data_IF_741166479990
#
_entry.id   IF_741166479990
#
_cell.length_a   1.000
_cell.length_b   1.000
_cell.length_c   1.000
_cell.angle_alpha   90.00
_cell.angle_beta   90.00
_cell.angle_gamma   90.00
#
_symmetry.space_group_name_H-M   'P 1'
#
loop_
_entity.id
_entity.type
_entity.pdbx_description
1 polymer ?
#
# COMPACT_ATOMS: atom_id res chain seq x y z
N UNK A 1 -10.73 -26.77 -6.59
CA UNK A 1 -9.10 -25.92 -6.40
C UNK A 1 -8.30 -25.78 -7.60
N UNK A 2 -7.83 -26.32 -8.47
CA UNK A 2 -7.15 -26.04 -9.81
C UNK A 2 -7.14 -24.36 -9.78
N UNK A 3 -8.33 -24.48 -10.40
CA UNK A 3 -8.50 -22.54 -10.89
C UNK A 3 -7.90 -21.77 -9.83
N UNK A 4 -8.51 -21.32 -8.35
CA UNK A 4 -7.86 -21.08 -7.91
C UNK A 4 -6.59 -21.00 -7.53
N UNK A 5 -5.82 -22.22 -7.44
CA UNK A 5 -4.29 -21.78 -7.58
C UNK A 5 -4.00 -21.24 -8.60
N UNK A 6 -4.92 -21.27 -9.90
CA UNK A 6 -4.17 -20.32 -10.80
C UNK A 6 -4.55 -18.80 -10.84
N UNK A 7 -5.05 -18.76 -10.18
CA UNK A 7 -5.84 -17.18 -9.95
C UNK A 7 -4.78 -16.40 -9.05
N UNK A 8 -4.49 -17.57 -7.86
CA UNK A 8 -3.22 -16.45 -6.99
C UNK A 8 -1.99 -16.53 -7.66
N UNK A 9 -1.58 -17.45 -8.94
CA UNK A 9 -0.46 -17.50 -9.30
C UNK A 9 -0.74 -15.97 -10.27
N UNK A 10 -2.06 -15.36 -10.68
CA UNK A 10 -2.12 -14.40 -11.17
C UNK A 10 -2.20 -12.79 -10.36
N UNK A 11 -2.11 -13.45 -9.09
CA UNK A 11 -2.08 -11.88 -8.07
C UNK A 11 -1.08 -12.14 -7.48
N UNK A 12 0.15 -12.95 -7.54
CA UNK A 12 1.35 -13.12 -6.86
C UNK A 12 2.10 -12.78 -8.05
N UNK A 13 3.92 -12.51 -7.68
CA UNK A 13 4.59 -12.02 -8.44
C UNK A 13 4.82 -10.82 -9.69
N UNK A 14 4.32 -9.88 -9.58
CA UNK A 14 5.22 -8.73 -10.46
C UNK A 14 6.43 -8.51 -10.20
N UNK A 15 7.47 -9.28 -10.70
CA UNK A 15 9.10 -9.40 -10.80
C UNK A 15 9.76 -7.51 -10.62
N UNK A 16 10.27 -7.77 -9.33
CA UNK A 16 10.53 -6.22 -8.92
C UNK A 16 11.51 -5.40 -10.39
N UNK A 17 11.47 -4.45 -10.43
CA UNK A 17 12.37 -3.37 -11.35
C UNK A 17 13.92 -3.21 -10.40
N UNK A 18 14.97 -3.17 -11.19
CA UNK A 18 16.54 -2.86 -10.63
C UNK A 18 16.29 -1.60 -9.27
N UNK A 19 17.07 -2.27 -8.27
CA UNK A 19 17.25 -1.30 -7.00
C UNK A 19 17.95 0.16 -7.58
N UNK A 20 18.73 -0.09 -8.88
CA UNK A 20 19.61 0.92 -8.88
C UNK A 20 18.82 2.19 -9.98
N UNK A 21 17.49 1.47 -10.27
CA UNK A 21 16.51 2.28 -10.97
C UNK A 21 16.01 3.13 -9.95
N UNK A 22 15.11 2.45 -8.57
CA UNK A 22 14.55 3.02 -7.92
C UNK A 22 15.42 4.23 -7.09
N UNK A 23 17.16 3.74 -6.68
CA UNK A 23 17.71 4.82 -6.50
C UNK A 23 17.68 6.04 -7.42
N UNK A 24 17.72 6.02 -8.50
CA UNK A 24 17.59 7.31 -9.79
C UNK A 24 16.28 8.09 -9.58
N UNK A 25 15.28 6.97 -9.43
CA UNK A 25 13.85 7.82 -9.18
C UNK A 25 13.91 8.57 -7.64
N UNK A 26 14.27 7.99 -6.94
CA UNK A 26 14.32 8.83 -5.59
C UNK A 26 14.94 10.02 -5.91
N UNK A 27 16.81 9.81 -6.26
CA UNK A 27 17.26 11.17 -6.61
C UNK A 27 16.69 12.26 -7.16
N UNK A 28 15.75 12.10 -8.31
CA UNK A 28 15.70 12.48 -9.33
C UNK A 28 14.29 13.20 -8.86
N UNK A 29 13.27 12.79 -7.88
CA UNK A 29 11.68 12.79 -7.26
C UNK A 29 12.74 14.09 -6.43
N UNK A 30 13.64 14.32 -5.80
CA UNK A 30 13.82 14.62 -4.68
C UNK A 30 14.92 15.86 -4.96
N UNK A 31 15.36 15.89 -5.60
CA UNK A 31 16.61 16.19 -6.61
C UNK A 31 17.84 16.62 -5.43
N UNK A 32 18.13 15.47 -4.58
CA UNK A 32 19.25 15.44 -3.19
C UNK A 32 19.77 13.44 -3.99
N UNK A 33 21.18 13.36 -3.41
CA UNK A 33 21.72 12.74 -3.71
C UNK A 33 20.96 11.37 -2.50
N UNK A 34 21.18 9.91 -2.75
CA UNK A 34 20.16 9.27 -1.95
C UNK A 34 21.18 9.08 -0.47
N UNK A 35 22.32 9.02 -0.24
CA UNK A 35 23.78 9.78 0.55
C UNK A 35 23.31 11.19 1.31
N UNK A 36 22.69 11.68 0.93
CA UNK A 36 22.32 13.02 1.46
C UNK A 36 21.03 12.89 2.57
N UNK A 37 19.87 11.81 1.60
CA UNK A 37 18.92 11.88 2.34
C UNK A 37 18.52 10.49 3.75
N UNK A 38 19.21 9.58 3.35
CA UNK A 38 19.48 8.72 4.14
C UNK A 38 20.64 8.38 4.80
N UNK A 39 21.07 7.84 5.90
CA UNK A 39 22.17 6.69 6.03
C UNK A 39 22.52 5.44 5.52
N UNK A 40 21.23 5.05 5.30
CA UNK A 40 21.58 3.66 4.56
C UNK A 40 19.94 3.30 3.52
N UNK A 41 20.52 2.55 2.08
CA UNK A 41 19.36 2.36 1.60
C UNK A 41 19.68 0.78 0.86
N UNK A 42 18.44 0.35 1.23
CA UNK A 42 18.88 -1.18 0.36
C UNK A 42 18.19 -0.94 -0.59
N UNK A 43 19.16 -1.64 -2.16
CA UNK A 43 18.75 -1.63 -3.40
C UNK A 43 18.25 -2.71 -3.19
N UNK A 44 18.14 -3.86 -2.96
CA UNK A 44 16.95 -4.96 -2.39
C UNK A 44 15.79 -4.27 -2.52
N UNK A 45 14.44 -4.58 -3.16
CA UNK A 45 13.20 -4.12 -2.62
C UNK A 45 12.75 -5.42 -1.74
N UNK A 46 12.13 -5.09 -0.71
CA UNK A 46 11.79 -5.69 0.24
C UNK A 46 9.70 -6.34 -0.31
N UNK A 47 9.26 -6.15 -1.03
CA UNK A 47 7.74 -6.02 -1.80
C UNK A 47 8.28 -5.25 -2.70
N UNK A 48 6.92 -5.87 -3.89
CA UNK A 48 6.68 -5.72 -5.28
C UNK A 48 5.45 -5.60 -5.58
N UNK A 49 4.88 -4.81 -5.93
CA UNK A 49 3.66 -4.69 -6.30
C UNK A 49 3.00 -4.04 -7.99
N UNK A 50 1.95 -3.66 -8.38
CA UNK A 50 1.83 -3.73 -9.84
C UNK A 50 2.52 -2.60 -9.92
N UNK A 51 2.22 -1.58 -9.92
CA UNK A 51 2.26 0.39 -9.56
C UNK A 51 3.52 0.27 -8.95
N UNK A 52 4.56 0.18 -7.80
CA UNK A 52 5.30 0.33 -6.76
C UNK A 52 5.97 -0.58 -6.49
N UNK A 53 6.94 -0.34 -5.50
CA UNK A 53 8.13 -1.35 -4.95
C UNK A 53 8.69 -0.68 -3.81
N UNK A 54 9.17 -1.34 -2.78
CA UNK A 54 8.91 -0.88 -1.48
C UNK A 54 10.57 -1.38 -1.12
N UNK A 55 11.37 -0.41 -0.65
CA UNK A 55 12.76 -0.59 -0.29
C UNK A 55 12.84 -0.33 0.77
N UNK A 56 13.54 -0.61 2.00
CA UNK A 56 14.13 -0.70 3.41
C UNK A 56 15.12 0.63 3.51
N UNK A 57 14.98 1.52 3.99
CA UNK A 57 15.89 3.07 4.36
C UNK A 57 16.22 3.09 6.06
N UNK A 58 17.31 3.64 6.12
CA UNK A 58 17.43 4.50 7.44
C UNK A 58 17.60 5.94 7.10
N UNK A 59 17.12 6.79 7.75
CA UNK A 59 17.17 8.33 7.86
C UNK A 59 18.37 8.24 8.76
N UNK A 60 18.98 10.01 8.21
CA UNK A 60 20.02 10.02 9.43
C UNK A 60 19.97 9.97 10.66
N UNK A 61 18.41 10.74 11.06
CA UNK A 61 18.48 10.11 12.45
C UNK A 61 18.02 9.09 12.93
N UNK A 62 18.58 7.77 11.98
CA UNK A 62 18.34 6.44 12.73
C UNK A 62 16.72 5.81 12.43
N UNK A 63 15.66 6.57 12.39
CA UNK A 63 14.91 6.10 11.96
C UNK A 63 14.83 4.92 10.97
N UNK A 64 13.94 4.13 10.92
CA UNK A 64 13.85 2.99 10.18
C UNK A 64 12.37 3.53 8.92
N UNK A 65 12.38 2.99 7.66
CA UNK A 65 11.83 4.09 7.04
C UNK A 65 11.32 2.61 5.93
N UNK A 66 10.26 2.76 5.16
CA UNK A 66 9.74 1.66 4.22
C UNK A 66 9.53 3.03 3.12
N UNK A 67 10.16 2.89 1.69
CA UNK A 67 10.84 3.96 0.90
C UNK A 67 9.54 2.74 -0.41
N UNK A 68 8.02 3.52 -0.42
CA UNK A 68 7.70 2.86 -1.34
C UNK A 68 7.77 3.72 -2.74
N UNK A 69 8.08 3.22 -4.07
CA UNK A 69 8.58 3.82 -5.22
C UNK A 69 8.02 3.49 -6.49
N UNK A 70 7.26 4.41 -6.85
CA UNK A 70 6.72 3.80 -8.14
C UNK A 70 7.40 3.34 -9.67
N UNK A 71 7.16 2.12 -10.35
CA UNK A 71 7.76 1.65 -11.26
C UNK A 71 8.12 2.73 -12.11
N UNK A 72 9.57 2.48 -12.92
CA UNK A 72 9.35 4.03 -14.20
C UNK A 72 8.09 3.13 -15.38
N UNK A 73 7.96 4.06 -15.90
CA UNK A 73 7.30 3.99 -17.06
C UNK A 73 5.56 3.51 -16.98
N UNK A 74 5.56 3.42 -15.44
CA UNK A 74 3.90 2.85 -15.41
C UNK A 74 3.20 3.96 -16.11
N UNK A 75 2.97 5.14 -15.63
CA UNK A 75 2.30 5.96 -16.17
C UNK A 75 2.08 6.32 -17.50
N UNK A 76 3.13 5.93 -18.98
CA UNK A 76 2.95 5.76 -19.57
C UNK A 76 1.91 4.56 -20.70
N UNK A 77 2.60 3.56 -19.77
CA UNK A 77 1.19 2.19 -19.76
C UNK A 77 -0.10 2.56 -19.69
N UNK A 78 -0.25 3.22 -18.30
CA UNK A 78 -1.83 3.33 -17.97
C UNK A 78 -2.41 4.26 -18.83
N UNK A 79 -1.77 5.15 -19.46
CA UNK A 79 -1.98 6.01 -20.09
C UNK A 79 -2.61 5.43 -21.73
N UNK A 80 -1.79 4.32 -22.40
CA UNK A 80 -1.88 3.57 -23.42
C UNK A 80 -3.04 2.81 -23.05
N UNK A 81 -3.00 2.39 -21.73
CA UNK A 81 -4.40 1.32 -21.38
C UNK A 81 -5.89 2.04 -20.90
N UNK A 82 -5.83 3.21 -21.03
CA UNK A 82 -6.94 4.29 -21.06
C UNK A 82 -7.40 5.08 -22.41
N UNK A 83 -6.45 4.98 -23.21
CA UNK A 83 -6.83 4.91 -24.60
C UNK A 83 -7.06 4.26 -25.36
N UNK A 84 -7.23 2.96 -25.01
CA UNK A 84 -7.33 1.56 -25.46
C UNK A 84 -8.96 1.46 -25.01
N UNK A 85 -9.10 1.45 -23.72
CA UNK A 85 -10.45 1.78 -23.07
C UNK A 85 -11.38 3.01 -23.92
N UNK A 86 -11.00 4.01 -23.75
CA UNK A 86 -11.58 5.32 -24.83
C UNK A 86 -11.95 4.79 -25.73
N UNK A 87 -11.36 4.06 -26.24
CA UNK A 87 -11.90 3.55 -27.76
C UNK A 87 -12.61 2.75 -27.62
N UNK A 88 -12.80 1.89 -27.02
CA UNK A 88 -13.81 0.82 -27.27
C UNK A 88 -14.82 0.76 -26.38
N UNK A 89 -14.87 1.88 -25.42
CA UNK A 89 -16.25 2.41 -25.00
C UNK A 89 -16.93 3.22 -26.20
N UNK A 90 -16.01 4.31 -26.36
CA UNK A 90 -16.85 5.01 -28.04
C UNK A 90 -17.14 4.23 -28.96
N UNK A 91 -16.36 2.90 -29.07
CA UNK A 91 -17.38 2.09 -30.14
C UNK A 91 -18.30 1.21 -29.82
N UNK A 92 -18.30 0.88 -28.50
CA UNK A 92 -19.60 0.60 -27.55
C UNK A 92 -20.60 1.37 -27.70
N UNK A 93 -20.63 2.78 -27.46
CA UNK A 93 -21.66 3.71 -27.64
C UNK A 93 -22.19 3.65 -29.16
N UNK A 94 -21.05 4.21 -30.62
CA UNK A 94 -21.54 4.02 -31.57
C UNK A 94 -22.09 2.74 -32.16
N UNK A 95 -22.34 1.72 -31.78
CA UNK A 95 -23.09 0.27 -32.14
C UNK A 95 -23.87 -0.10 -31.03
N UNK A 96 -24.01 0.75 -29.98
CA UNK A 96 -25.52 0.55 -29.22
C UNK A 96 -25.72 -0.59 -28.50
N UNK A 97 -24.40 -0.68 -28.13
CA UNK A 97 -23.75 -1.95 -27.19
C UNK A 97 -23.63 -1.73 -25.49
N UNK A 98 -25.06 -2.15 -25.07
CA UNK A 98 -24.64 -1.73 -23.62
C UNK A 98 -25.49 -0.26 -23.31
N UNK A 99 -26.70 -0.22 -24.24
CA UNK A 99 -27.40 1.14 -23.72
C UNK A 99 -28.13 1.58 -22.48
N UNK A 100 -28.16 0.82 -21.83
CA UNK A 100 -28.14 0.97 -20.63
C UNK A 100 -27.47 1.74 -19.48
N UNK A 101 -26.25 1.10 -19.77
CA UNK A 101 -25.00 2.07 -19.39
C UNK A 101 -24.22 3.32 -19.75
N UNK A 102 -23.61 3.75 -19.33
CA UNK A 102 -22.73 4.82 -19.84
C UNK A 102 -20.90 4.59 -19.82
N UNK A 103 -20.53 3.55 -20.68
CA UNK A 103 -19.27 3.23 -21.04
C UNK A 103 -17.87 4.33 -20.92
N UNK A 104 -18.53 5.57 -21.68
CA UNK A 104 -17.79 6.16 -21.35
C UNK A 104 -17.48 6.97 -20.60
N UNK A 105 -18.66 7.13 -19.66
CA UNK A 105 -18.53 7.88 -18.04
C UNK A 105 -17.75 6.66 -16.98
N UNK A 106 -17.67 5.27 -17.11
CA UNK A 106 -17.38 4.34 -16.34
C UNK A 106 -15.86 4.62 -16.66
N UNK A 107 -15.07 5.15 -18.22
CA UNK A 107 -13.77 5.08 -18.46
C UNK A 107 -13.24 6.14 -17.79
N UNK A 108 -13.95 7.02 -17.62
CA UNK A 108 -13.37 8.36 -16.96
C UNK A 108 -13.40 8.44 -15.66
N UNK A 109 -14.61 7.48 -14.69
CA UNK A 109 -14.49 7.44 -13.56
C UNK A 109 -13.17 6.63 -13.17
N UNK A 110 -12.79 5.20 -13.85
CA UNK A 110 -11.58 4.46 -13.89
C UNK A 110 -9.98 5.57 -13.96
N UNK A 111 -10.16 6.34 -15.23
CA UNK A 111 -8.83 7.22 -15.29
C UNK A 111 -8.86 8.23 -14.20
N UNK A 112 -9.80 8.52 -14.28
CA UNK A 112 -9.61 9.30 -12.35
C UNK A 112 -9.63 8.73 -11.16
N UNK A 113 -9.76 7.48 -11.10
CA UNK A 113 -8.94 6.51 -9.71
C UNK A 113 -8.23 6.33 -10.13
N UNK A 114 -7.25 5.90 -10.98
CA UNK A 114 -6.10 5.57 -11.30
C UNK A 114 -4.86 6.43 -11.52
N UNK A 115 -5.19 8.00 -11.75
CA UNK A 115 -4.85 9.06 -11.58
C UNK A 115 -4.39 9.09 -10.02
N UNK A 116 -5.13 9.42 -9.57
CA UNK A 116 -5.17 9.31 -7.75
C UNK A 116 -4.62 8.38 -7.46
N UNK A 117 -4.69 7.06 -7.71
CA UNK A 117 -3.81 6.15 -7.00
C UNK A 117 -2.45 6.52 -7.70
N UNK A 118 -1.94 6.54 -8.63
CA UNK A 118 -0.17 6.52 -9.10
C UNK A 118 0.12 8.02 -8.16
N UNK A 119 -0.40 8.61 -7.29
CA UNK A 119 0.15 9.85 -6.68
C UNK A 119 0.23 9.49 -5.60
N UNK A 120 1.28 9.13 -4.79
CA UNK A 120 1.81 8.82 -3.90
C UNK A 120 1.60 9.69 -2.67
N UNK A 121 0.96 11.10 -2.78
CA UNK A 121 1.33 11.94 -1.83
C UNK A 121 0.04 12.05 -1.01
N UNK A 122 -1.14 11.10 -1.96
CA UNK A 122 -2.88 11.37 -1.50
C UNK A 122 -2.43 9.93 -0.64
N UNK A 123 -1.65 9.11 -0.93
CA UNK A 123 -1.38 7.65 0.01
C UNK A 123 -1.06 8.11 1.07
N UNK A 124 0.24 9.03 1.25
CA UNK A 124 0.63 9.97 2.47
C UNK A 124 -0.34 10.20 3.52
N UNK A 125 -1.65 11.28 2.84
CA UNK A 125 -2.50 12.12 3.14
C UNK A 125 -3.70 11.24 3.73
N UNK A 126 -3.76 9.97 3.08
CA UNK A 126 -4.61 8.77 3.82
C UNK A 126 -4.16 8.41 5.01
N UNK A 127 -2.45 8.00 4.96
CA UNK A 127 -2.02 7.78 6.46
C UNK A 127 -1.98 8.81 7.63
N UNK A 128 -1.80 9.52 7.23
CA UNK A 128 -1.62 10.97 8.23
C UNK A 128 -3.25 10.91 8.54
N UNK A 129 -4.22 11.21 7.85
CA UNK A 129 -5.51 10.80 8.41
C UNK A 129 -6.47 9.58 9.41
N UNK A 130 -5.73 8.25 9.04
CA UNK A 130 -6.01 7.66 9.74
C UNK A 130 -5.40 7.00 10.77
N UNK A 131 -4.00 8.07 11.27
CA UNK A 131 -3.47 8.08 12.09
C UNK A 131 -3.98 9.32 13.11
N UNK A 132 -4.93 10.28 12.55
CA UNK A 132 -5.38 11.36 13.19
C UNK A 132 -6.60 10.55 14.10
N UNK A 133 -7.42 9.67 12.98
CA UNK A 133 -9.01 9.08 13.64
C UNK A 133 -8.44 7.90 14.51
N UNK A 134 -7.22 6.58 14.31
CA UNK A 134 -6.88 6.57 15.45
C UNK A 134 -6.17 6.48 16.25
N UNK A 135 -5.70 8.03 16.56
CA UNK A 135 -5.46 8.64 17.53
C UNK A 135 -5.85 8.27 19.16
N UNK A 136 -4.76 7.48 20.01
CA UNK A 136 -4.71 6.98 21.28
C UNK A 136 -5.18 5.62 21.19
N UNK A 137 -5.66 4.96 20.09
CA UNK A 137 -5.90 3.61 19.74
C UNK A 137 -5.07 2.83 20.69
N UNK A 138 -5.30 1.79 21.60
CA UNK A 138 -4.14 0.83 21.65
C UNK A 138 -4.30 -0.41 21.15
N UNK A 139 -5.28 -0.12 20.22
CA UNK A 139 -5.24 -2.11 19.32
C UNK A 139 -5.01 -1.46 17.75
N UNK A 140 -4.25 -0.69 17.84
CA UNK A 140 -4.30 0.14 16.05
C UNK A 140 -3.09 1.50 15.92
N UNK A 141 -2.58 0.55 15.72
CA UNK A 141 -1.26 1.49 15.08
C UNK A 141 -1.18 1.73 13.47
N UNK A 142 -0.61 3.16 12.98
CA UNK A 142 -0.67 3.41 11.78
C UNK A 142 0.82 4.14 11.54
N UNK A 143 1.39 3.81 10.94
CA UNK A 143 2.50 4.16 10.48
C UNK A 143 2.92 5.55 10.32
N UNK A 144 3.88 6.31 10.97
CA UNK A 144 4.17 7.44 10.82
C UNK A 144 4.72 7.65 9.46
N UNK A 145 3.93 9.13 8.71
CA UNK A 145 4.17 9.58 7.29
C UNK A 145 5.37 10.61 7.85
N UNK A 146 5.89 10.73 6.38
CA UNK A 146 7.23 11.93 6.15
C UNK A 146 6.67 12.48 5.00
N UNK A 147 6.60 13.56 5.10
CA UNK A 147 5.75 14.29 3.88
C UNK A 147 6.80 14.75 3.27
N UNK A 148 8.20 15.70 4.30
CA UNK A 148 9.01 16.01 3.54
C UNK A 148 10.51 14.75 2.90
N UNK A 149 9.86 13.79 2.72
CA UNK A 149 10.61 12.55 1.91
C UNK A 149 9.91 12.17 1.22
N UNK A 150 8.20 13.06 0.77
CA UNK A 150 7.25 12.31 0.17
C UNK A 150 6.80 13.25 -1.19
N UNK A 151 6.75 12.48 -2.30
CA UNK A 151 6.82 13.19 -3.47
C UNK A 151 5.53 12.38 -4.58
N UNK A 152 4.81 12.94 -5.28
CA UNK A 152 4.45 12.12 -6.32
C UNK A 152 4.58 10.64 -6.86
N UNK A 153 5.80 10.20 -7.02
CA UNK A 153 6.30 9.32 -7.30
C UNK A 153 7.13 8.35 -5.77
N UNK A 154 7.15 8.82 -4.80
CA UNK A 154 8.11 8.51 -3.75
C UNK A 154 7.16 8.83 -2.45
N UNK A 155 6.54 7.45 -1.80
CA UNK A 155 5.93 7.55 -0.30
C UNK A 155 7.08 6.97 0.95
N UNK A 156 7.44 8.03 1.90
CA UNK A 156 7.92 7.66 2.97
C UNK A 156 7.20 7.14 4.16
N UNK A 157 7.32 6.36 5.09
CA UNK A 157 6.41 5.67 6.02
C UNK A 157 7.63 5.14 6.77
N UNK A 158 7.22 5.03 7.97
CA UNK A 158 7.91 4.57 9.21
C UNK A 158 7.57 2.91 9.16
N UNK A 159 8.52 2.17 8.75
CA UNK A 159 9.11 0.97 8.53
C UNK A 159 8.36 0.51 10.11
N UNK A 160 7.02 -0.88 10.08
CA UNK A 160 6.96 -1.55 10.42
C UNK A 160 7.92 -2.91 10.86
N UNK A 161 8.00 -3.50 11.68
CA UNK A 161 7.86 -5.15 11.33
C UNK A 161 7.09 -5.76 12.03
N UNK A 162 6.78 -7.07 11.65
CA UNK A 162 5.58 -7.71 12.12
C UNK A 162 5.14 -8.69 11.32
N UNK A 163 4.01 -9.64 11.24
CA UNK A 163 3.58 -10.56 10.85
C UNK A 163 2.76 -10.70 10.39
N UNK A 164 1.88 -11.50 9.31
CA UNK A 164 0.63 -11.25 8.93
C UNK A 164 -0.21 -12.17 9.00
N UNK A 165 -1.44 -11.79 9.35
CA UNK A 165 -3.06 -11.98 10.00
C UNK A 165 -2.74 -13.84 9.72
N UNK A 166 -2.35 -14.00 7.93
CA UNK A 166 -2.23 -15.31 7.60
C UNK A 166 -1.43 -16.16 7.91
N UNK A 167 -0.31 -15.78 8.63
CA UNK A 167 1.52 -16.43 8.77
C UNK A 167 0.53 -17.63 10.34
N UNK A 168 0.43 -18.05 10.32
CA UNK A 168 -0.04 -19.23 11.64
C UNK A 168 1.48 -19.52 12.14
N UNK A 169 2.04 -19.58 11.34
CA UNK A 169 3.65 -20.05 12.49
C UNK A 169 4.44 -18.68 12.43
N UNK A 170 4.20 -17.50 12.08
CA UNK A 170 4.87 -16.48 12.23
C UNK A 170 3.55 -15.68 13.58
N UNK A 171 2.25 -15.90 13.44
CA UNK A 171 1.74 -15.52 14.64
C UNK A 171 1.44 -16.28 16.15
N UNK A 172 2.31 -17.53 15.59
CA UNK A 172 2.50 -18.92 16.81
C UNK A 172 3.31 -18.13 17.36
N UNK A 173 4.63 -17.86 16.82
CA UNK A 173 6.17 -17.29 17.47
C UNK A 173 6.15 -16.37 18.15
N UNK A 174 4.99 -15.42 17.66
CA UNK A 174 4.62 -14.17 18.99
C UNK A 174 3.92 -14.45 19.30
N UNK A 175 3.52 -15.39 19.94
CA UNK A 175 2.23 -15.47 20.80
C UNK A 175 0.95 -15.20 20.57
N UNK A 176 0.42 -14.78 19.59
CA UNK A 176 -0.30 -13.81 19.17
C UNK A 176 -1.81 -14.79 18.99
N UNK A 177 -2.80 -14.56 19.54
CA UNK A 177 -3.86 -15.22 18.94
C UNK A 177 -4.88 -15.13 17.61
N UNK A 178 -4.68 -16.03 16.59
CA UNK A 178 -5.54 -15.42 15.72
C UNK A 178 -7.09 -15.03 15.50
N UNK A 179 -7.60 -15.99 16.76
CA UNK A 179 -9.23 -15.35 16.71
C UNK A 179 -9.68 -13.85 17.35
N UNK A 180 -8.32 -13.59 18.11
CA UNK A 180 -8.06 -12.63 18.74
C UNK A 180 -7.58 -11.08 17.48
N UNK A 181 -7.13 -11.68 16.72
CA UNK A 181 -6.19 -10.28 15.61
C UNK A 181 -7.11 -10.20 14.74
N UNK A 182 -8.46 -11.20 14.52
CA UNK A 182 -9.20 -11.27 13.39
C UNK A 182 -10.25 -10.51 14.16
N UNK A 183 -10.77 -10.64 15.51
CA UNK A 183 -12.07 -9.57 16.56
C UNK A 183 -11.57 -8.43 16.12
N UNK A 184 -9.91 -7.72 16.65
CA UNK A 184 -9.27 -6.35 16.26
C UNK A 184 -9.76 -6.12 14.90
N UNK A 185 -9.27 -6.77 13.90
CA UNK A 185 -8.95 -6.52 12.73
C UNK A 185 -10.79 -5.49 11.98
N UNK A 186 -11.29 -7.01 12.36
CA UNK A 186 -12.81 -6.64 12.34
C UNK A 186 -13.34 -5.09 13.14
N UNK A 187 -13.28 -4.98 14.40
CA UNK A 187 -13.47 -4.22 15.09
C UNK A 187 -12.96 -2.35 14.57
N UNK A 188 -11.54 -2.13 13.92
CA UNK A 188 -10.90 -1.51 13.45
C UNK A 188 -11.40 -1.25 11.83
N UNK A 189 -11.80 -2.14 11.65
CA UNK A 189 -12.94 -2.07 10.11
C UNK A 189 -14.37 -1.61 10.04
N UNK A 190 -14.97 -1.86 10.81
CA UNK A 190 -16.44 -1.24 11.75
C UNK A 190 -16.54 0.34 12.39
N UNK A 191 -15.18 0.20 12.50
CA UNK A 191 -14.42 1.96 13.29
C UNK A 191 -14.70 2.61 12.13
N UNK A 192 -13.94 2.14 11.30
CA UNK A 192 -13.84 3.16 9.97
C UNK A 192 -14.41 3.45 9.30
N UNK A 193 -15.57 2.65 8.78
CA UNK A 193 -17.06 3.16 8.00
C UNK A 193 -17.79 3.22 8.81
N UNK A 194 -18.47 3.24 10.81
CA UNK A 194 -19.67 3.89 11.46
C UNK A 194 -19.01 4.93 12.07
N UNK A 195 -18.11 4.97 12.56
CA UNK A 195 -17.10 6.17 13.37
C UNK A 195 -17.13 7.34 12.56
N UNK A 196 -15.76 6.86 11.47
CA UNK A 196 -14.87 7.74 10.79
C UNK A 196 -15.53 8.29 9.75
N UNK A 197 -16.64 7.21 8.86
CA UNK A 197 -16.81 7.35 7.71
C UNK A 197 -15.31 7.99 6.39
N UNK A 198 -14.55 7.39 6.92
CA UNK A 198 -13.14 7.25 6.29
C UNK A 198 -12.76 5.82 6.10
N UNK A 199 -12.94 4.82 5.19
CA UNK A 199 -12.55 3.57 5.21
C UNK A 199 -11.16 3.01 4.03
N UNK A 200 -10.33 2.00 4.56
CA UNK A 200 -10.02 1.47 3.92
C UNK A 200 -10.81 0.83 2.84
N UNK A 201 -10.94 0.63 1.23
CA UNK A 201 -12.01 -0.14 0.35
C UNK A 201 -11.18 -1.25 0.41
N UNK A 202 -9.62 -1.86 0.15
CA UNK A 202 -9.26 -3.03 0.09
C UNK A 202 -9.12 -3.54 1.92
N UNK A 203 -9.83 -4.64 2.33
CA UNK A 203 -9.40 -4.82 3.63
C UNK A 203 -8.66 -6.44 3.39
N UNK A 204 -7.91 -6.81 2.61
CA UNK A 204 -7.37 -7.80 2.50
C UNK A 204 -6.24 -7.71 3.35
N UNK A 205 -6.11 -8.58 3.89
CA UNK A 205 -5.27 -9.26 4.97
C UNK A 205 -3.78 -9.03 5.03
N UNK A 206 -3.27 -8.91 3.49
CA UNK A 206 -2.14 -8.39 3.59
C UNK A 206 -1.60 -6.99 3.57
N UNK A 207 -2.74 -6.37 4.05
CA UNK A 207 -2.37 -5.06 4.25
C UNK A 207 -2.63 -4.77 5.71
N UNK A 208 -2.64 -5.64 6.45
CA UNK A 208 -2.76 -6.12 8.33
C UNK A 208 -1.34 -6.74 8.52
N UNK A 209 -0.77 -6.08 9.57
CA UNK A 209 0.51 -6.29 10.28
C UNK A 209 0.02 -6.86 11.62
N UNK A 210 0.62 -7.78 12.14
CA UNK A 210 1.01 -7.75 13.76
C UNK A 210 2.34 -7.18 13.87
N UNK A 211 2.61 -6.21 15.34
CA UNK A 211 3.84 -5.90 15.31
C UNK A 211 4.12 -6.47 16.73
N UNK A 212 6.10 -6.73 15.99
CA UNK A 212 6.40 -7.91 16.88
C UNK A 212 7.27 -6.84 18.27
N UNK A 213 7.10 -5.94 18.06
CA UNK A 213 7.77 -4.63 19.11
C UNK A 213 6.86 -4.31 20.22
N UNK A 214 5.38 -4.54 20.33
CA UNK A 214 4.41 -4.19 21.04
C UNK A 214 4.33 -5.83 21.71
N UNK A 215 4.57 -6.64 21.77
CA UNK A 215 4.64 -7.95 22.60
C UNK A 215 5.83 -8.17 24.34
N UNK A 216 6.18 -6.93 23.70
CA UNK A 216 7.91 -7.55 24.95
C UNK A 216 6.50 -6.26 26.50
N UNK A 217 6.02 -6.44 26.61
CA UNK A 217 4.81 -6.12 27.86
C UNK A 217 3.64 -7.15 27.61
N UNK A 218 3.48 -7.91 28.80
CA UNK A 218 2.13 -8.94 28.63
C UNK A 218 0.95 -8.27 29.38
N UNK A 219 0.01 -7.39 28.21
CA UNK A 219 -1.17 -7.21 27.98
C UNK A 219 -1.99 -7.69 27.78
N UNK A 220 -3.15 -8.33 27.57
CA UNK A 220 -3.58 -9.14 26.75
C UNK A 220 -4.17 -8.11 25.18
N UNK A 221 -4.07 -6.59 25.19
CA UNK A 221 -4.15 -5.67 24.07
C UNK A 221 -3.28 -5.79 23.26
N UNK A 222 -3.24 -6.37 21.81
CA UNK A 222 -1.85 -6.51 21.46
C UNK A 222 -2.59 -5.59 19.83
N UNK A 223 -1.40 -4.89 19.72
CA UNK A 223 -1.86 -4.06 18.40
C UNK A 223 -1.91 -4.51 16.84
N UNK A 224 -3.13 -4.04 16.36
CA UNK A 224 -3.32 -4.55 14.66
C UNK A 224 -2.40 -2.89 14.59
N UNK A 225 -1.08 -3.39 13.85
CA UNK A 225 -0.61 -2.47 12.26
C UNK A 225 -1.44 -2.86 11.32
N UNK A 226 -1.78 -1.08 10.85
CA UNK A 226 -2.76 -0.92 9.65
C UNK A 226 -1.71 -0.17 8.66
N UNK A 227 -0.52 -0.88 7.83
CA UNK A 227 -0.22 -0.06 7.13
C UNK A 227 -0.83 -0.29 6.00
N UNK A 228 -1.58 0.53 5.12
CA UNK A 228 -2.40 0.76 4.06
C UNK A 228 -1.91 0.51 2.74
N UNK A 229 -0.62 0.04 3.20
CA UNK A 229 0.02 -0.25 1.30
C UNK A 229 1.24 -0.79 1.32
N UNK A 230 1.55 -1.90 2.39
CA UNK A 230 2.58 -2.94 1.66
C UNK A 230 1.76 -4.14 1.42
N UNK A 231 1.45 -3.72 0.30
CA UNK A 231 0.83 -4.76 -0.88
C UNK A 231 1.92 -5.85 -0.95
N UNK A 232 2.24 -6.97 0.07
CA UNK A 232 2.94 -8.08 0.13
C UNK A 232 1.70 -9.09 -0.80
N UNK A 233 2.45 -9.35 -1.94
CA UNK A 233 1.58 -10.58 -3.07
C UNK A 233 2.71 -11.57 -2.77
#
# INVERSE_FOLDING_TARGET
MELVAEFEKLQSHVPPFPGNEAKKIIEKETGKAIEELFQSFDETPFASASIAQVHFATLKDGSKVALKVRRPDIEEKIELDIDILKYMAKKMDEHHIMDQLDPQGIVRTFESAIHKEMNLVHEGYNLQRFAQNFAGSETVFIPKYYPEYTTKKLLTMEFVDGVHPYDREGLTRIGADGPVVAQQALAAMLRQICEFGFFHADPHPGNLFRSEEHTAELTSDSDIVCPLLLEKK
#
